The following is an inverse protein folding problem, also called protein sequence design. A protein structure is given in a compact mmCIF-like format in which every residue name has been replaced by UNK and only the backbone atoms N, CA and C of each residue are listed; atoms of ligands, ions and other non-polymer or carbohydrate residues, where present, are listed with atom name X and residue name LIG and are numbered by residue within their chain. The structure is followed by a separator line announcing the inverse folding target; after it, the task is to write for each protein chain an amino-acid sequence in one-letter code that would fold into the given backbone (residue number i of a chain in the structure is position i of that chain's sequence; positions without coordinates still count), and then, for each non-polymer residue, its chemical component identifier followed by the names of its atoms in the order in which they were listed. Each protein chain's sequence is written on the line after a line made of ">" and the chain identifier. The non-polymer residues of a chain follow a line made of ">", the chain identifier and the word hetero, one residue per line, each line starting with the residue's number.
data_IF_443207891102
#
_entry.id   IF_443207891102
#
_cell.length_a   1.000
_cell.length_b   1.000
_cell.length_c   1.000
_cell.angle_alpha   90.00
_cell.angle_beta   90.00
_cell.angle_gamma   90.00
#
_symmetry.space_group_name_H-M   'P 1'
#
loop_
_entity.id
_entity.type
_entity.pdbx_description
1 polymer ?
#
# COMPACT_ATOMS: atom_id res chain seq x y z
N UNK A 1 7.54 12.17 5.24
CA UNK A 1 8.18 13.08 4.24
C UNK A 1 8.04 14.59 4.96
N UNK A 2 8.20 15.26 5.01
CA UNK A 2 7.89 17.16 5.01
C UNK A 2 6.90 17.73 3.80
N UNK A 3 6.45 19.40 4.02
CA UNK A 3 5.88 19.63 3.06
C UNK A 3 7.38 20.53 2.03
N UNK A 4 7.18 20.54 1.16
CA UNK A 4 8.06 21.93 0.57
C UNK A 4 7.88 22.86 0.97
N UNK A 5 9.00 23.97 1.71
CA UNK A 5 8.52 24.92 2.55
C UNK A 5 8.88 26.46 1.23
N UNK A 6 9.76 26.38 0.84
CA UNK A 6 10.30 27.26 -0.37
C UNK A 6 8.96 27.31 -1.58
N UNK A 7 8.64 28.96 -1.48
CA UNK A 7 7.91 29.43 -2.56
C UNK A 7 7.61 29.00 -4.30
N UNK A 8 6.81 28.34 -3.96
CA UNK A 8 6.61 28.03 -6.18
C UNK A 8 5.98 27.26 -6.00
N UNK A 9 5.73 26.29 -7.86
CA UNK A 9 4.09 25.35 -7.95
C UNK A 9 4.17 24.35 -6.81
N UNK A 10 4.95 23.86 -6.19
CA UNK A 10 5.22 22.21 -5.49
C UNK A 10 5.48 22.27 -3.68
N UNK A 11 5.15 24.52 -3.48
CA UNK A 11 5.14 24.74 -2.02
C UNK A 11 3.67 24.17 -1.11
N UNK A 12 3.83 23.40 -0.36
CA UNK A 12 3.02 23.02 0.85
C UNK A 12 3.03 21.51 0.29
N UNK A 13 3.27 20.95 -1.36
CA UNK A 13 2.89 19.62 -1.11
C UNK A 13 4.32 18.36 -0.77
N UNK A 14 3.81 17.09 -0.59
CA UNK A 14 4.95 16.24 0.17
C UNK A 14 6.96 16.63 -0.81
N UNK A 15 7.21 16.84 0.26
CA UNK A 15 8.69 17.17 -0.51
C UNK A 15 9.15 15.11 -0.83
N UNK A 16 9.91 15.47 -2.26
CA UNK A 16 10.45 14.07 -2.93
C UNK A 16 11.57 14.70 -2.98
N UNK A 17 12.47 14.52 -2.58
CA UNK A 17 14.27 15.10 -3.08
C UNK A 17 15.22 13.66 -3.26
N UNK A 18 14.68 12.94 -2.31
CA UNK A 18 15.73 11.48 -2.24
C UNK A 18 14.76 10.52 -2.77
N UNK A 19 15.78 9.19 -3.21
CA UNK A 19 15.22 7.67 -3.66
C UNK A 19 14.12 6.94 -2.47
N UNK A 20 15.18 7.93 -1.01
CA UNK A 20 13.93 7.11 -0.13
C UNK A 20 12.38 8.23 0.02
N UNK A 21 12.46 9.25 -0.01
CA UNK A 21 11.07 9.84 -0.58
C UNK A 21 10.37 9.30 -0.88
N UNK A 22 10.78 8.82 -2.61
CA UNK A 22 10.20 8.31 -3.50
C UNK A 22 9.70 6.95 -3.70
N UNK A 23 10.26 6.36 -2.58
CA UNK A 23 10.41 5.00 -2.48
C UNK A 23 9.05 4.76 -1.02
N UNK A 24 8.88 5.93 -0.19
CA UNK A 24 8.22 6.08 0.82
C UNK A 24 6.73 6.19 0.05
N UNK A 25 6.88 7.41 -0.95
CA UNK A 25 5.73 7.92 -1.95
C UNK A 25 4.99 6.15 -2.80
N UNK A 26 5.67 5.74 -2.68
CA UNK A 26 5.62 4.37 -3.45
C UNK A 26 4.48 3.04 -2.53
N UNK A 27 5.04 3.15 -1.38
CA UNK A 27 4.89 2.44 -0.25
C UNK A 27 3.57 2.96 1.13
N UNK A 28 3.64 4.33 0.74
CA UNK A 28 2.46 5.02 1.05
C UNK A 28 0.88 4.78 -0.15
N UNK A 29 1.10 4.42 -0.98
CA UNK A 29 0.06 4.83 -2.08
C UNK A 29 -0.41 3.39 -2.24
N UNK A 30 0.47 2.66 -2.63
CA UNK A 30 0.16 1.08 -2.90
C UNK A 30 -0.63 0.18 -1.63
N UNK A 31 -1.56 -0.01 -2.35
CA UNK A 31 -2.07 -1.28 -1.45
C UNK A 31 -1.37 -2.56 -0.52
N UNK A 32 -0.59 -2.77 -1.99
CA UNK A 32 0.40 -3.92 -1.25
C UNK A 32 1.25 -4.00 -0.04
N UNK A 33 0.85 -2.95 -0.06
CA UNK A 33 1.92 -2.13 1.25
C UNK A 33 1.84 -0.79 2.35
N UNK A 34 -0.19 -0.35 2.08
CA UNK A 34 -0.68 -0.03 2.92
C UNK A 34 -2.08 -0.75 3.21
N UNK A 35 -2.06 -0.88 4.01
CA UNK A 35 -3.39 -1.55 4.64
C UNK A 35 -4.70 -0.79 4.42
N UNK A 36 -4.77 0.34 4.84
CA UNK A 36 -5.67 1.35 4.95
C UNK A 36 -5.97 1.80 3.11
N UNK A 37 -4.94 1.46 2.47
CA UNK A 37 -5.29 1.49 0.78
C UNK A 37 -5.55 0.11 0.24
N UNK A 38 -4.85 -1.03 0.69
CA UNK A 38 -5.88 -2.41 0.26
C UNK A 38 -7.60 -2.31 0.72
N UNK A 39 -7.97 -2.12 2.03
CA UNK A 39 -9.09 -1.96 2.21
C UNK A 39 -9.99 -0.98 1.31
N UNK A 40 -9.48 0.10 1.34
CA UNK A 40 -10.06 1.23 -0.02
C UNK A 40 -9.82 0.49 -1.20
N UNK A 41 -9.02 -0.50 -2.00
CA UNK A 41 -8.73 -0.88 -2.96
C UNK A 41 -9.83 -2.01 -3.20
N UNK A 42 -10.10 -2.58 -2.18
CA UNK A 42 -11.06 -3.94 -1.71
C UNK A 42 -12.85 -3.69 -1.62
N UNK A 43 -12.68 -2.74 -1.18
CA UNK A 43 -14.05 -1.75 -1.12
C UNK A 43 -14.47 -1.20 -2.61
N UNK A 44 -13.90 -0.65 -3.42
CA UNK A 44 -13.54 -0.11 -4.70
C UNK A 44 -14.03 -1.38 -5.86
N UNK A 45 -13.29 -2.02 -5.63
CA UNK A 45 -13.64 -3.60 -6.14
C UNK A 45 -15.12 -4.04 -5.88
N UNK A 46 -15.37 -4.51 -4.85
CA UNK A 46 -16.73 -4.73 -4.56
C UNK A 46 -17.79 -4.16 -5.15
N UNK A 47 -18.03 -2.51 -4.91
CA UNK A 47 -18.82 -1.78 -5.68
C UNK A 47 -18.99 -2.20 -7.21
N UNK A 48 -18.06 -3.13 -8.02
CA UNK A 48 -17.61 -3.34 -9.42
C UNK A 48 -18.70 -4.79 -9.30
N UNK A 49 -18.38 -5.80 -8.47
CA UNK A 49 -18.31 -7.18 -8.63
C UNK A 49 -19.70 -7.52 -7.82
N UNK A 50 -20.18 -6.48 -6.85
CA UNK A 50 -21.63 -6.69 -6.22
C UNK A 50 -20.84 -7.69 -5.27
N UNK A 51 -19.83 -8.07 -4.71
CA UNK A 51 -19.29 -8.65 -3.45
C UNK A 51 -18.59 -8.33 -2.37
N UNK A 52 -18.48 -8.20 -1.18
CA UNK A 52 -17.48 -7.96 -0.32
C UNK A 52 -16.10 -8.31 -0.54
N UNK A 53 -15.60 -7.83 -0.71
CA UNK A 53 -13.79 -8.06 -0.45
C UNK A 53 -13.18 -8.00 0.54
N UNK A 54 -13.26 -6.78 1.44
CA UNK A 54 -12.48 -6.27 2.50
C UNK A 54 -12.07 -7.02 3.29
N UNK A 55 -12.96 -8.07 3.56
CA UNK A 55 -12.32 -9.49 4.29
C UNK A 55 -10.63 -9.96 3.91
N UNK A 56 -10.46 -9.70 2.75
CA UNK A 56 -9.52 -9.91 2.47
C UNK A 56 -7.69 -9.04 2.68
N UNK A 57 -8.11 -7.48 3.54
CA UNK A 57 -6.86 -7.14 3.60
C UNK A 57 -7.15 -6.96 4.85
N UNK A 58 -8.65 -6.73 5.53
CA UNK A 58 -9.35 -6.15 7.27
C UNK A 58 -8.28 -6.46 7.99
N UNK A 59 -7.86 -7.52 8.07
CA UNK A 59 -6.96 -8.12 9.47
C UNK A 59 -5.85 -7.60 8.84
N UNK A 60 -5.11 -6.72 8.26
CA UNK A 60 -3.64 -6.01 8.11
C UNK A 60 -3.97 -5.09 7.66
N UNK A 61 -5.23 -3.95 8.38
CA UNK A 61 -5.45 -2.32 7.95
C UNK A 61 -4.56 -1.73 8.49
N UNK A 62 -4.06 -1.89 9.54
CA UNK A 62 -3.33 -1.02 10.55
C UNK A 62 -2.09 -1.02 9.68
N UNK A 63 -1.52 -2.20 8.99
CA UNK A 63 -0.09 -2.20 8.42
C UNK A 63 0.36 -1.09 7.67
N UNK A 64 1.78 -0.96 7.53
CA UNK A 64 2.55 -0.05 6.85
C UNK A 64 3.96 -0.13 6.90
N UNK A 65 4.01 -0.66 5.66
CA UNK A 65 5.68 -1.16 5.03
C UNK A 65 6.72 0.08 5.24
N UNK A 66 7.39 0.41 5.66
CA UNK A 66 8.38 1.29 5.50
C UNK A 66 9.71 1.00 4.90
N UNK A 67 10.75 1.93 4.12
CA UNK A 67 11.60 1.72 3.74
C UNK A 67 13.14 1.36 4.41
N UNK A 68 12.76 2.15 5.52
CA UNK A 68 13.43 1.25 7.05
C UNK A 68 13.31 0.38 7.55
N UNK A 69 12.10 -0.14 7.40
CA UNK A 69 11.88 -1.61 7.89
C UNK A 69 11.85 -3.06 7.00
N UNK A 70 12.20 -2.40 5.66
CA UNK A 70 12.29 -3.64 4.74
C UNK A 70 14.03 -3.77 4.86
N UNK A 71 15.02 -2.48 4.91
CA UNK A 71 16.45 -2.47 5.06
C UNK A 71 16.79 -3.30 6.32
N UNK A 72 15.93 -3.39 7.49
CA UNK A 72 15.92 -4.42 8.68
C UNK A 72 15.50 -5.97 8.18
N UNK A 73 14.58 -6.10 7.53
CA UNK A 73 14.06 -7.63 7.19
C UNK A 73 13.20 -7.20 6.16
N UNK A 74 13.03 -8.05 5.29
CA UNK A 74 12.43 -7.82 4.04
C UNK A 74 11.14 -8.35 4.58
N UNK A 75 9.56 -7.83 4.12
CA UNK A 75 8.58 -7.51 4.56
C UNK A 75 7.60 -8.26 3.22
N UNK A 76 7.10 -9.42 3.95
CA UNK A 76 5.39 -9.94 3.09
C UNK A 76 4.48 -8.71 2.57
N UNK A 77 4.65 -8.62 1.54
CA UNK A 77 3.10 -7.68 0.80
C UNK A 77 1.88 -8.00 1.62
N UNK A 78 1.03 -7.34 1.75
CA UNK A 78 -0.69 -7.38 1.64
C UNK A 78 -1.14 -7.42 0.13
N UNK A 79 -2.05 -8.83 1.01
CA UNK A 79 -3.16 -9.09 -0.33
C UNK A 79 -3.79 -7.71 -1.12
N UNK A 80 -3.56 -7.22 -2.56
CA UNK A 80 -4.52 -6.60 -3.12
C UNK A 80 -4.91 -6.94 -4.44
N UNK A 81 -6.08 -5.85 -4.98
CA UNK A 81 -6.59 -6.28 -5.99
C UNK A 81 -6.24 -6.48 -7.46
N UNK A 82 -5.00 -5.36 -7.44
CA UNK A 82 -4.51 -5.45 -8.60
C UNK A 82 -4.12 -6.93 -8.81
N UNK A 83 -4.10 -8.13 -8.12
CA UNK A 83 -3.17 -9.20 -8.28
C UNK A 83 -4.55 -10.20 -8.42
N UNK A 84 -4.65 -11.47 -8.56
CA UNK A 84 -5.52 -12.20 -9.06
C UNK A 84 -5.57 -13.31 -7.42
N UNK A 85 -3.95 -13.45 -7.07
CA UNK A 85 -3.96 -14.60 -6.12
C UNK A 85 -3.91 -13.64 -4.46
N UNK A 86 -3.69 -14.70 -3.59
CA UNK A 86 -3.83 -14.17 -1.97
C UNK A 86 -1.97 -14.64 -1.49
N UNK A 87 -2.12 -13.52 -0.77
CA UNK A 87 -0.98 -13.92 -0.04
C UNK A 87 -1.29 -14.07 1.10
N UNK A 88 -1.35 -15.20 1.97
CA UNK A 88 -2.34 -16.17 3.12
C UNK A 88 -0.45 -16.77 3.45
N UNK A 89 -0.78 -16.97 5.05
CA UNK A 89 -0.25 -18.23 5.61
C UNK A 89 -0.20 -19.14 5.74
N UNK A 90 -1.47 -19.48 4.78
CA UNK A 90 -2.36 -20.67 5.00
C UNK A 90 -2.13 -21.41 3.42
N UNK A 91 -2.20 -20.28 2.52
CA UNK A 91 -2.23 -20.45 0.90
C UNK A 91 -1.52 -20.12 0.71
N UNK A 92 -0.20 -20.60 -0.41
CA UNK A 92 0.57 -20.13 -1.24
C UNK A 92 0.18 -19.06 -2.28
N UNK A 93 0.50 -18.44 -2.79
CA UNK A 93 0.16 -17.22 -4.17
C UNK A 93 0.08 -17.94 -5.13
N UNK A 94 -1.40 -17.99 -5.60
CA UNK A 94 -1.85 -18.68 -7.03
C UNK A 94 -2.48 -17.74 -7.96
N UNK A 95 -2.14 -17.82 -8.82
CA UNK A 95 -2.89 -17.01 -9.74
C UNK A 95 -4.23 -17.64 -10.66
N UNK A 96 -5.39 -16.59 -10.18
CA UNK A 96 -6.87 -16.83 -10.81
C UNK A 96 -6.55 -16.61 -12.30
#
# INVERSE_FOLDING_TARGET
>A
NGRVREEGVTQGRPRIVSDIDATEVVMMLAPETNGHVACKAWEALGKQTGRDHVHLALHREDEKIRFRDIQAQPRKIISSPTWSGLESEKVSYNAG
#
